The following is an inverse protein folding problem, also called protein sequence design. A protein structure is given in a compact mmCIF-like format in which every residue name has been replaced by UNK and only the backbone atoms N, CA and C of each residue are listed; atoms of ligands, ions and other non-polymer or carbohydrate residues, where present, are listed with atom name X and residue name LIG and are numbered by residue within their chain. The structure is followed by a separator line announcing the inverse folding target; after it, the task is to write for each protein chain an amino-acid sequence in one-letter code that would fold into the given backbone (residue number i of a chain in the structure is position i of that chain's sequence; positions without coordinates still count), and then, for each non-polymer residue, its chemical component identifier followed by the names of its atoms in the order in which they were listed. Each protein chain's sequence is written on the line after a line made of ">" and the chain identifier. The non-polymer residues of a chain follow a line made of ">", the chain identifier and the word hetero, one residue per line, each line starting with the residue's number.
data_IF_230637925330
#
_entry.id   IF_230637925330
#
_cell.length_a   1.000
_cell.length_b   1.000
_cell.length_c   1.000
_cell.angle_alpha   90.00
_cell.angle_beta   90.00
_cell.angle_gamma   90.00
#
_symmetry.space_group_name_H-M   'P 1'
#
loop_
_entity.id
_entity.type
_entity.pdbx_description
1 polymer ?
#
# COMPACT_ATOMS: atom_id res chain seq x y z
N UNK A 1 20.81 -23.36 34.87
CA UNK A 1 19.05 -22.97 35.12
C UNK A 1 18.75 -21.40 33.91
N UNK A 2 19.06 -21.52 32.72
CA UNK A 2 18.59 -20.30 32.45
C UNK A 2 17.72 -20.51 31.76
N UNK A 3 17.18 -18.86 32.33
CA UNK A 3 15.50 -18.98 32.45
C UNK A 3 15.66 -18.39 30.10
N UNK A 4 14.57 -18.69 29.26
CA UNK A 4 14.82 -18.49 27.75
C UNK A 4 13.21 -16.74 28.65
N UNK A 5 13.48 -15.50 28.15
CA UNK A 5 12.83 -14.87 27.48
C UNK A 5 11.86 -15.01 27.01
N UNK A 6 10.40 -14.91 27.10
CA UNK A 6 9.21 -14.69 26.69
C UNK A 6 9.35 -14.16 25.40
N UNK A 7 8.77 -14.74 24.11
CA UNK A 7 8.72 -14.14 22.75
C UNK A 7 8.09 -12.48 22.96
N UNK A 8 8.39 -11.36 22.87
CA UNK A 8 7.47 -10.33 22.52
C UNK A 8 6.58 -10.66 21.53
N UNK A 9 5.36 -10.59 21.79
CA UNK A 9 3.90 -10.27 20.47
C UNK A 9 4.42 -9.56 19.56
N UNK A 10 4.69 -8.98 19.14
CA UNK A 10 5.03 -8.32 17.38
C UNK A 10 3.73 -7.65 17.54
N UNK A 11 2.48 -6.80 18.17
CA UNK A 11 1.86 -6.68 17.39
C UNK A 11 1.64 -5.60 16.54
N UNK A 12 1.30 -6.48 15.16
CA UNK A 12 1.23 -5.38 14.16
C UNK A 12 0.24 -3.88 13.92
N UNK A 13 1.09 -3.04 13.89
CA UNK A 13 1.00 -1.72 13.46
C UNK A 13 0.43 -1.67 12.06
N UNK A 14 -1.54 -1.40 11.85
CA UNK A 14 -1.47 -1.10 10.97
C UNK A 14 -2.28 0.42 11.13
N UNK A 15 -1.09 1.25 9.69
CA UNK A 15 -2.10 2.91 9.75
C UNK A 15 -3.33 2.81 8.38
N UNK A 16 -4.19 2.94 8.38
CA UNK A 16 -5.60 2.79 7.19
C UNK A 16 -4.95 4.67 6.93
N UNK A 17 -4.60 4.59 5.78
CA UNK A 17 -5.16 6.03 5.40
C UNK A 17 -6.01 6.13 4.68
N UNK A 18 -6.93 5.76 5.18
CA UNK A 18 -8.59 6.47 4.64
C UNK A 18 -8.88 7.64 4.59
N UNK A 19 -9.47 8.44 3.77
CA UNK A 19 -9.35 9.95 3.87
C UNK A 19 -8.48 10.80 4.57
N UNK A 20 -7.55 10.42 4.13
CA UNK A 20 -6.32 12.35 4.41
C UNK A 20 -6.46 13.04 3.37
N UNK A 21 -7.47 13.06 2.05
CA UNK A 21 -7.84 13.81 1.22
C UNK A 21 -9.26 14.59 1.59
N UNK A 22 -9.65 14.39 2.38
CA UNK A 22 -10.86 14.84 2.56
C UNK A 22 -11.54 15.77 3.75
N UNK A 23 -10.59 16.11 4.21
CA UNK A 23 -10.52 17.14 5.27
C UNK A 23 -10.29 19.23 4.74
N UNK A 24 -11.76 19.24 4.13
CA UNK A 24 -11.36 20.77 3.68
C UNK A 24 -12.73 21.08 4.44
N UNK A 25 -12.74 22.23 4.79
CA UNK A 25 -13.60 22.98 5.71
C UNK A 25 -15.10 22.98 5.26
N UNK A 26 -15.93 21.92 5.07
CA UNK A 26 -17.09 21.61 4.54
C UNK A 26 -18.50 21.55 5.92
N UNK A 27 -19.30 22.61 6.07
CA UNK A 27 -20.14 22.57 6.97
C UNK A 27 -21.30 21.33 5.90
N UNK A 28 -21.22 20.08 6.80
CA UNK A 28 -22.38 19.02 6.15
C UNK A 28 -22.42 18.66 7.04
N UNK A 29 -23.43 18.10 7.89
CA UNK A 29 -23.37 16.78 8.56
C UNK A 29 -22.61 15.26 7.97
N UNK A 30 -21.71 15.08 8.68
CA UNK A 30 -20.55 14.22 8.48
C UNK A 30 -20.99 13.40 8.69
N UNK A 31 -22.21 12.33 8.79
CA UNK A 31 -22.56 10.90 8.75
C UNK A 31 -21.66 9.74 8.99
N UNK A 32 -20.50 10.09 10.09
CA UNK A 32 -19.51 9.24 10.12
C UNK A 32 -19.83 7.85 10.02
N UNK A 33 -19.47 6.98 9.09
CA UNK A 33 -19.13 5.83 8.59
C UNK A 33 -18.91 5.27 10.24
N UNK A 34 -19.30 4.87 11.56
CA UNK A 34 -18.97 4.18 12.92
C UNK A 34 -18.99 3.22 12.51
N UNK A 35 -17.47 2.82 12.30
CA UNK A 35 -16.59 1.64 12.02
C UNK A 35 -16.83 1.05 13.29
N UNK A 36 -18.02 -0.30 13.78
CA UNK A 36 -17.94 -1.10 15.13
C UNK A 36 -16.20 -1.25 15.99
N UNK A 37 -16.30 -0.47 16.91
CA UNK A 37 -15.43 -0.43 17.56
C UNK A 37 -15.10 -2.15 17.98
N UNK A 38 -14.46 -2.62 17.41
CA UNK A 38 -13.78 -4.40 17.80
C UNK A 38 -12.99 -3.75 19.01
N UNK A 39 -13.20 -4.88 20.30
CA UNK A 39 -12.31 -5.12 21.50
C UNK A 39 -10.60 -5.34 20.66
N UNK A 40 -10.13 -4.55 21.54
CA UNK A 40 -8.24 -4.89 21.09
C UNK A 40 -7.95 -3.83 19.88
N UNK A 41 -9.01 -3.17 19.26
CA UNK A 41 -8.32 -1.95 18.43
C UNK A 41 -8.32 -0.79 18.67
N UNK A 42 -6.98 -0.18 19.09
CA UNK A 42 -7.03 1.17 18.86
C UNK A 42 -6.92 2.16 17.49
N UNK A 43 -7.71 3.19 17.71
CA UNK A 43 -7.55 3.88 16.42
C UNK A 43 -7.29 5.14 16.94
N UNK A 44 -6.27 5.49 16.12
CA UNK A 44 -5.35 6.69 15.91
C UNK A 44 -5.83 7.75 15.26
N UNK A 45 -6.69 8.91 15.59
CA UNK A 45 -6.97 10.27 14.17
C UNK A 45 -5.97 10.85 14.38
N UNK A 46 -5.01 10.84 12.91
CA UNK A 46 -3.87 11.92 12.77
C UNK A 46 -4.51 13.17 12.60
N UNK A 47 -3.48 14.63 12.95
CA UNK A 47 -4.47 15.86 12.27
C UNK A 47 -3.54 15.76 10.83
N UNK A 48 -4.12 17.16 10.17
CA UNK A 48 -3.45 16.68 8.60
C UNK A 48 -1.43 16.82 8.96
N UNK A 49 -0.86 16.00 7.99
CA UNK A 49 0.19 15.95 8.04
C UNK A 49 0.87 16.75 6.97
N UNK A 50 2.51 17.54 7.01
CA UNK A 50 3.28 17.32 6.07
C UNK A 50 3.59 16.25 5.67
N UNK A 51 3.82 16.66 4.12
CA UNK A 51 4.05 15.56 3.39
C UNK A 51 5.42 14.73 4.09
N UNK A 52 6.56 14.98 4.87
CA UNK A 52 7.30 14.68 5.65
C UNK A 52 6.76 13.80 6.55
N UNK A 53 5.74 14.03 7.61
CA UNK A 53 5.32 13.22 8.47
C UNK A 53 4.22 12.09 7.98
N UNK A 54 4.14 12.47 6.97
CA UNK A 54 3.05 11.54 5.98
C UNK A 54 4.18 10.49 5.70
N UNK A 55 5.09 10.37 5.28
CA UNK A 55 6.60 9.50 4.51
C UNK A 55 6.65 8.78 5.86
N UNK A 56 7.37 9.72 6.88
CA UNK A 56 7.36 8.91 7.98
C UNK A 56 6.28 7.89 8.27
N UNK A 57 4.87 8.75 8.54
CA UNK A 57 3.74 7.63 8.83
C UNK A 57 3.60 6.36 7.87
N UNK A 58 3.93 6.45 6.78
CA UNK A 58 3.92 5.19 6.11
C UNK A 58 4.83 4.27 6.64
N UNK A 59 6.26 5.23 6.93
CA UNK A 59 7.37 4.06 7.11
C UNK A 59 7.57 3.51 8.04
N UNK A 60 6.70 3.65 9.06
CA UNK A 60 6.52 3.35 10.90
C UNK A 60 5.46 2.10 10.73
N UNK A 61 4.39 1.84 9.45
CA UNK A 61 3.34 1.07 9.30
C UNK A 61 3.68 -0.16 8.93
N UNK A 62 3.40 -1.23 9.57
CA UNK A 62 3.78 -2.58 8.31
C UNK A 62 2.95 -3.26 7.26
N UNK A 63 1.68 -2.49 7.37
CA UNK A 63 0.85 -2.27 5.86
C UNK A 63 0.24 -1.13 6.08
N UNK A 64 0.40 -0.73 5.07
CA UNK A 64 -0.30 1.02 3.92
C UNK A 64 -1.45 0.96 3.08
N UNK A 65 -2.64 1.33 3.86
CA UNK A 65 -3.48 1.54 2.41
C UNK A 65 -3.78 2.67 2.31
N UNK A 66 -3.33 2.60 0.93
CA UNK A 66 -3.48 4.37 0.49
C UNK A 66 -4.42 4.58 -0.84
N UNK A 67 -4.68 5.82 -1.08
CA UNK A 67 -5.64 6.55 -1.98
C UNK A 67 -5.30 7.55 -2.94
N UNK A 68 -5.03 6.74 -4.18
CA UNK A 68 -4.40 7.71 -5.04
C UNK A 68 -3.25 7.70 -5.35
N UNK A 69 -2.60 8.48 -6.55
CA UNK A 69 -1.70 8.27 -7.39
C UNK A 69 -0.03 8.59 -6.43
N UNK A 70 -0.01 9.78 -5.95
CA UNK A 70 0.79 10.32 -5.47
C UNK A 70 1.24 9.41 -3.90
N UNK A 71 0.15 9.03 -3.22
CA UNK A 71 0.46 8.16 -2.04
C UNK A 71 0.42 7.05 -2.21
N UNK A 72 0.35 5.96 -3.24
CA UNK A 72 0.90 5.38 -4.17
C UNK A 72 2.62 4.75 -3.95
N UNK A 73 2.25 6.45 -4.84
CA UNK A 73 4.10 6.41 -4.97
C UNK A 73 4.92 6.08 -3.50
N UNK A 74 4.21 6.96 -2.97
CA UNK A 74 5.19 6.83 -1.45
C UNK A 74 4.81 5.70 -0.68
N UNK A 75 3.91 4.86 -1.05
CA UNK A 75 3.63 3.68 -0.35
C UNK A 75 4.51 2.57 -1.04
N UNK A 76 5.10 2.46 -2.10
CA UNK A 76 6.33 1.80 -2.64
C UNK A 76 7.23 2.29 -2.28
N UNK A 77 7.80 3.80 -2.06
CA UNK A 77 9.07 4.32 -1.29
C UNK A 77 9.05 4.04 0.28
N UNK A 78 8.60 3.26 0.84
CA UNK A 78 8.22 2.95 2.36
C UNK A 78 8.28 1.85 2.32
N UNK A 79 8.42 0.85 1.09
CA UNK A 79 9.04 -0.41 0.92
C UNK A 79 8.32 -1.46 2.18
N UNK A 80 6.82 -0.87 2.62
CA UNK A 80 6.23 -1.40 4.00
C UNK A 80 4.94 -2.82 2.46
N UNK A 81 4.81 -3.41 2.98
CA UNK A 81 3.38 -3.53 2.44
C UNK A 81 2.27 -3.24 2.08
N UNK A 82 1.69 -2.86 0.95
CA UNK A 82 0.54 -1.82 0.45
C UNK A 82 -0.70 -2.52 -0.32
N UNK A 83 -1.82 -1.47 -0.04
CA UNK A 83 -3.09 -1.50 -0.97
C UNK A 83 -3.10 -0.78 -1.39
N UNK A 84 -4.00 -0.19 -2.39
CA UNK A 84 -4.20 0.68 -3.20
C UNK A 84 -5.22 0.78 -3.56
N UNK A 85 -6.55 1.99 -3.17
CA UNK A 85 -7.51 2.34 -3.71
C UNK A 85 -7.30 2.86 -4.58
N UNK A 86 -7.90 2.77 -5.46
CA UNK A 86 -8.75 3.58 -6.43
C UNK A 86 -10.01 4.71 -6.29
N UNK A 87 -9.90 5.71 -6.90
CA UNK A 87 -11.58 6.53 -6.58
C UNK A 87 -12.56 5.38 -8.21
N UNK A 88 -13.70 5.24 -7.32
CA UNK A 88 -14.60 4.23 -8.21
C UNK A 88 -15.21 5.65 -9.62
N UNK A 89 -14.88 5.43 -10.61
CA UNK A 89 -15.31 5.83 -11.56
C UNK A 89 -16.54 5.23 -12.38
N UNK A 90 -17.57 6.08 -13.01
CA UNK A 90 -19.00 5.44 -12.94
C UNK A 90 -19.20 4.79 -14.76
N UNK A 91 -17.80 4.98 -15.68
CA UNK A 91 -17.40 4.07 -16.59
C UNK A 91 -16.74 2.88 -16.10
N UNK A 92 -15.81 2.35 -15.12
CA UNK A 92 -15.78 0.99 -14.80
C UNK A 92 -13.63 1.24 -15.21
N UNK A 93 -13.56 3.04 -15.40
CA UNK A 93 -12.07 2.81 -15.81
C UNK A 93 -11.25 2.27 -14.29
N UNK A 94 -11.73 2.80 -13.21
CA UNK A 94 -10.73 1.67 -12.33
C UNK A 94 -10.33 0.71 -12.47
N UNK A 95 -10.88 -0.16 -12.80
CA UNK A 95 -11.00 -1.48 -12.92
C UNK A 95 -10.18 -2.28 -13.59
N UNK A 96 -10.28 -1.58 -14.90
CA UNK A 96 -9.24 -1.94 -15.39
C UNK A 96 -7.85 -1.27 -15.21
N UNK A 97 -7.88 -0.08 -14.66
CA UNK A 97 -6.19 0.78 -14.24
C UNK A 97 -5.88 -0.64 -13.12
N UNK A 98 -7.09 -0.80 -11.96
CA UNK A 98 -6.73 -1.71 -11.26
C UNK A 98 -5.85 -3.00 -11.81
N UNK A 99 -6.02 -3.63 -12.77
CA UNK A 99 -6.27 -5.05 -13.44
C UNK A 99 -4.76 -4.55 -14.11
N UNK A 100 -4.42 -3.36 -14.83
CA UNK A 100 -3.38 -3.34 -16.18
C UNK A 100 -2.31 -2.87 -14.41
N UNK A 101 -2.21 -2.41 -13.72
CA UNK A 101 -1.58 -2.13 -11.93
C UNK A 101 -0.55 -3.52 -11.64
N UNK A 102 -2.02 -4.63 -11.03
CA UNK A 102 -1.54 -6.23 -10.72
C UNK A 102 -0.85 -6.15 -12.02
N UNK A 103 -1.09 -6.32 -13.16
CA UNK A 103 -0.22 -6.75 -14.15
C UNK A 103 1.16 -6.51 -14.16
N UNK A 104 1.00 -5.48 -14.20
CA UNK A 104 2.70 -4.60 -13.92
C UNK A 104 2.99 -4.86 -12.92
N UNK A 105 2.48 -5.22 -11.43
CA UNK A 105 3.36 -5.88 -10.39
C UNK A 105 3.73 -7.14 -10.37
N UNK A 106 3.27 -8.00 -11.22
CA UNK A 106 3.37 -9.86 -11.55
C UNK A 106 4.61 -9.17 -12.60
N UNK A 107 4.40 -8.56 -13.48
CA UNK A 107 5.50 -8.79 -15.22
C UNK A 107 6.90 -7.87 -15.29
N UNK A 108 6.96 -7.15 -14.52
CA UNK A 108 7.90 -6.23 -14.42
C UNK A 108 9.80 -6.54 -14.02
N UNK A 109 9.78 -7.56 -15.63
CA UNK A 109 11.70 -7.96 -15.20
C UNK A 109 12.28 -6.84 -14.85
N UNK A 110 11.95 -5.36 -15.12
CA UNK A 110 12.58 -4.46 -15.01
C UNK A 110 12.88 -3.58 -13.89
N UNK A 111 11.26 -3.59 -13.25
CA UNK A 111 11.13 -3.18 -11.69
C UNK A 111 11.98 -3.85 -10.49
N UNK A 112 12.76 -4.92 -10.64
CA UNK A 112 13.16 -6.13 -9.65
C UNK A 112 12.17 -6.90 -8.99
N UNK A 113 11.27 -7.03 -8.43
CA UNK A 113 10.70 -8.41 -7.89
C UNK A 113 9.44 -8.35 -8.37
N UNK A 114 9.09 -9.54 -9.07
CA UNK A 114 7.63 -10.13 -8.67
C UNK A 114 6.86 -10.09 -8.04
N UNK A 115 5.91 -9.57 -7.62
CA UNK A 115 4.38 -9.19 -6.43
C UNK A 115 4.08 -10.55 -6.95
N UNK A 116 4.25 -11.66 -6.85
CA UNK A 116 3.12 -12.44 -7.09
C UNK A 116 2.86 -13.53 -5.83
N UNK A 117 2.77 -13.04 -4.87
CA UNK A 117 2.69 -13.71 -3.25
C UNK A 117 0.86 -14.04 -3.64
N UNK A 118 0.91 -15.34 -3.09
CA UNK A 118 -1.00 -15.57 -3.17
C UNK A 118 -1.33 -14.84 -2.32
N UNK A 119 -2.35 -14.08 -3.09
CA UNK A 119 -4.29 -13.41 -1.92
C UNK A 119 -3.58 -11.89 -2.16
N UNK A 120 -2.50 -11.32 -2.55
CA UNK A 120 -2.21 -10.04 -2.84
C UNK A 120 -3.31 -9.74 -3.54
N UNK A 121 -3.58 -10.23 -4.87
CA UNK A 121 -4.09 -9.58 -5.93
C UNK A 121 -6.00 -9.91 -5.72
N UNK A 122 -6.12 -10.63 -4.94
CA UNK A 122 -7.81 -10.80 -4.48
C UNK A 122 -7.85 -9.95 -3.15
N UNK A 123 -7.01 -9.57 -2.72
CA UNK A 123 -7.07 -8.33 -1.93
C UNK A 123 -7.03 -7.09 -1.93
N UNK A 124 -6.78 -6.86 -3.48
CA UNK A 124 -6.83 -5.60 -3.86
C UNK A 124 -7.74 -6.07 -4.63
N UNK A 125 -8.45 -6.51 -5.07
CA UNK A 125 -9.86 -6.79 -6.07
C UNK A 125 -10.96 -6.30 -4.61
N UNK A 126 -11.01 -7.04 -4.03
CA UNK A 126 -11.60 -6.89 -2.50
C UNK A 126 -11.64 -5.51 -1.82
N UNK A 127 -10.48 -4.83 -1.81
CA UNK A 127 -10.78 -3.35 -1.09
C UNK A 127 -10.81 -2.54 -1.80
N UNK A 128 -10.79 -2.41 -3.24
CA UNK A 128 -12.10 -1.87 -4.41
C UNK A 128 -13.14 -2.09 -4.61
N UNK A 129 -13.57 -3.06 -3.87
CA UNK A 129 -14.99 -3.24 -4.23
C UNK A 129 -15.38 -4.63 -5.37
N UNK A 130 -14.38 -4.84 -6.19
CA UNK A 130 -13.96 -5.17 -7.14
C UNK A 130 -14.45 -7.26 -7.03
N UNK A 131 -14.27 -7.14 -6.12
CA UNK A 131 -14.82 -8.91 -5.72
C UNK A 131 -14.77 -9.15 -3.89
N UNK A 132 -15.80 -10.17 -4.27
CA UNK A 132 -16.18 -10.10 -2.48
C UNK A 132 -15.22 -10.50 -1.84
N UNK A 133 -15.36 -9.82 -0.29
CA UNK A 133 -14.06 -10.32 0.38
C UNK A 133 -14.04 -12.12 0.83
N UNK A 134 -13.17 -12.53 0.90
CA UNK A 134 -12.74 -14.52 1.16
C UNK A 134 -11.49 -14.40 1.85
N UNK A 135 -11.02 -15.62 2.27
CA UNK A 135 -10.30 -16.33 3.21
C UNK A 135 -9.08 -15.80 2.30
N UNK A 136 -9.28 -16.49 0.71
CA UNK A 136 -7.92 -15.79 -0.23
C UNK A 136 -7.50 -14.33 -0.07
N UNK A 137 -8.33 -13.46 0.19
CA UNK A 137 -8.26 -12.04 -0.03
C UNK A 137 -7.49 -11.85 1.07
N UNK A 138 -7.96 -12.33 2.42
CA UNK A 138 -6.96 -12.39 3.70
C UNK A 138 -5.81 -13.08 3.54
N UNK A 139 -5.37 -14.22 3.08
CA UNK A 139 -4.07 -15.06 3.50
C UNK A 139 -2.84 -14.75 2.88
N UNK A 140 -2.76 -13.90 2.13
CA UNK A 140 -1.59 -12.63 2.29
C UNK A 140 -1.35 -11.99 3.45
N UNK A 141 -2.00 -11.70 4.55
CA UNK A 141 -2.05 -11.22 5.96
C UNK A 141 -1.29 -12.00 6.52
N UNK A 142 -0.91 -12.95 6.49
CA UNK A 142 -1.13 -13.83 7.53
C UNK A 142 0.50 -14.67 7.02
N UNK A 143 1.24 -15.65 8.08
CA UNK A 143 1.93 -16.68 7.97
C UNK A 143 3.24 -16.31 6.57
N UNK A 144 3.50 -17.43 5.61
CA UNK A 144 4.64 -17.02 5.17
C UNK A 144 4.04 -16.36 4.04
N UNK A 145 3.04 -16.09 3.43
CA UNK A 145 2.65 -15.41 2.81
C UNK A 145 2.56 -13.94 3.00
N UNK A 146 2.48 -13.42 4.01
CA UNK A 146 2.75 -12.28 4.66
C UNK A 146 4.32 -11.65 4.86
N UNK A 147 5.14 -12.75 5.10
CA UNK A 147 6.66 -12.57 5.04
C UNK A 147 7.19 -12.38 3.94
N UNK A 148 6.97 -13.16 3.00
CA UNK A 148 7.18 -13.19 1.26
C UNK A 148 6.62 -12.01 0.76
N UNK A 149 5.70 -10.87 1.21
CA UNK A 149 4.91 -9.81 0.51
C UNK A 149 6.11 -8.70 1.13
N UNK A 150 6.41 -8.75 2.50
CA UNK A 150 7.26 -7.72 2.87
C UNK A 150 8.79 -7.85 2.70
N UNK A 151 9.15 -9.00 2.26
CA UNK A 151 10.13 -9.20 1.37
C UNK A 151 9.97 -8.71 -0.28
N UNK A 152 9.32 -9.13 -0.58
CA UNK A 152 9.24 -8.37 -2.17
C UNK A 152 8.86 -7.15 -2.36
N UNK A 153 8.05 -6.49 -1.16
CA UNK A 153 8.24 -5.06 -0.82
C UNK A 153 9.27 -4.31 -0.80
N UNK A 154 10.06 -5.07 -0.17
CA UNK A 154 11.53 -4.52 0.68
C UNK A 154 12.57 -4.24 -0.99
N UNK A 155 12.70 -5.68 -1.53
CA UNK A 155 13.33 -5.58 -2.79
C UNK A 155 12.62 -4.94 -4.09
N UNK A 156 11.67 -4.31 -4.35
CA UNK A 156 11.38 -3.90 -5.26
C UNK A 156 11.63 -2.32 -4.84
N UNK A 157 11.70 -1.64 -3.01
CA UNK A 157 11.62 -0.46 -2.97
C UNK A 157 13.39 -0.24 -3.54
N UNK A 158 14.32 -1.69 -3.24
CA UNK A 158 15.32 -1.33 -3.56
C UNK A 158 15.79 -1.63 -4.62
N UNK A 159 14.78 -1.61 -5.74
CA UNK A 159 15.79 -2.26 -7.81
C UNK A 159 14.67 -0.89 -7.63
N UNK A 160 13.48 0.36 -6.95
CA UNK A 160 13.11 1.32 -7.68
C UNK A 160 14.35 2.56 -7.21
N UNK A 161 15.27 2.53 -6.09
CA UNK A 161 16.31 3.28 -5.85
C UNK A 161 17.65 2.90 -6.66
N UNK A 162 17.85 1.76 -7.27
CA UNK A 162 19.05 1.37 -8.24
C UNK A 162 18.78 2.34 -9.67
N UNK A 163 17.50 2.40 -9.88
CA UNK A 163 17.48 3.02 -11.12
C UNK A 163 17.60 4.42 -11.34
N UNK A 164 18.40 4.95 -12.46
CA UNK A 164 18.85 6.23 -12.44
C UNK A 164 17.33 7.38 -12.34
N UNK A 165 17.85 8.73 -11.98
CA UNK A 165 16.52 9.48 -11.96
C UNK A 165 15.97 10.12 -13.37
N UNK A 166 14.52 10.46 -13.37
CA UNK A 166 14.01 10.55 -14.72
C UNK A 166 14.28 11.61 -15.57
N UNK A 167 15.04 12.34 -15.01
CA UNK A 167 15.95 13.62 -15.73
C UNK A 167 17.39 13.38 -16.27
N UNK A 168 17.93 12.23 -15.56
CA UNK A 168 19.06 11.28 -16.21
C UNK A 168 18.65 9.99 -17.17
N UNK A 169 17.76 9.51 -17.08
CA UNK A 169 16.93 9.13 -18.38
C UNK A 169 16.07 10.02 -19.38
N UNK A 170 15.97 10.78 -18.96
CA UNK A 170 15.08 11.36 -20.51
C UNK A 170 16.11 12.01 -20.97
N UNK A 171 17.05 12.83 -20.26
CA UNK A 171 18.41 13.60 -21.13
C UNK A 171 19.38 12.45 -22.22
N UNK A 172 19.30 10.82 -21.55
CA UNK A 172 19.85 9.95 -22.59
C UNK A 172 19.14 9.26 -23.82
N UNK A 173 17.66 9.30 -23.45
CA UNK A 173 16.97 9.56 -24.43
C UNK A 173 16.91 10.63 -25.78
N UNK A 174 16.92 12.01 -25.02
CA UNK A 174 17.13 12.98 -26.12
C UNK A 174 18.34 12.57 -27.09
N UNK A 175 19.23 12.42 -26.26
CA UNK A 175 20.74 12.09 -26.52
C UNK A 175 20.82 10.63 -27.50
N UNK A 176 19.88 9.70 -27.40
CA UNK A 176 19.86 9.22 -28.28
C UNK A 176 18.94 8.83 -30.00
N UNK A 177 18.19 10.38 -29.75
CA UNK A 177 17.38 10.60 -30.99
C UNK A 177 17.89 11.52 -31.72
N UNK A 178 19.15 11.87 -31.47
CA UNK A 178 20.14 12.70 -32.41
C UNK A 178 21.02 12.16 -33.49
#
# INVERSE_FOLDING_TARGET
>A
MLRQPAAASTAQRTVGCADLAAVGPRSGTNRGCTLAHRPGQRRIALPWLSQTDFDHALWSADLNLVRGEDSLVRAHWAGAPWVWQLYPQDDGAHAAKLLAYLAFLRGSADAGADLSVPGVAALFLAWNGLASWSESATASLRGDAWRSWNAQCTERRAALLAQADLSSQLLKFVASKR
#
